data_IF_261858686731
#
_entry.id   IF_261858686731
#
_cell.length_a   1.000
_cell.length_b   1.000
_cell.length_c   1.000
_cell.angle_alpha   90.00
_cell.angle_beta   90.00
_cell.angle_gamma   90.00
#
_symmetry.space_group_name_H-M   'P 1'
#
loop_
_entity.id
_entity.type
_entity.pdbx_description
1 polymer ?
#
# COMPACT_ATOMS: atom_id res chain seq x y z
N UNK A 1 -19.06 15.37 -11.46
CA UNK A 1 -18.51 16.31 -10.61
C UNK A 1 -17.20 17.36 -11.04
N UNK A 2 -16.95 18.46 -11.91
CA UNK A 2 -15.84 19.14 -12.12
C UNK A 2 -15.00 19.35 -10.74
N UNK A 3 -13.82 19.29 -11.13
CA UNK A 3 -12.43 18.95 -9.86
C UNK A 3 -12.65 20.17 -9.01
N UNK A 4 -12.89 20.52 -7.83
CA UNK A 4 -12.72 21.77 -7.26
C UNK A 4 -11.91 22.03 -6.80
N UNK A 5 -11.01 23.01 -7.65
CA UNK A 5 -10.96 24.31 -7.42
C UNK A 5 -11.59 25.56 -6.80
N UNK A 6 -11.00 26.17 -5.76
CA UNK A 6 -11.91 27.01 -5.05
C UNK A 6 -11.90 28.02 -6.20
N UNK A 7 -13.29 28.63 -6.13
CA UNK A 7 -13.17 30.35 -6.50
C UNK A 7 -13.08 30.95 -5.53
N UNK A 8 -12.24 30.81 -4.52
CA UNK A 8 -12.05 31.42 -3.54
C UNK A 8 -10.25 31.46 -3.62
N UNK A 9 -9.65 32.93 -3.28
CA UNK A 9 -8.24 33.10 -3.20
C UNK A 9 -8.05 32.85 -2.43
N UNK A 10 -7.54 31.34 -1.54
CA UNK A 10 -6.98 30.68 -0.60
C UNK A 10 -6.08 29.57 -1.18
N UNK A 11 -4.91 29.56 -0.40
CA UNK A 11 -3.55 29.29 -1.45
C UNK A 11 -3.96 27.53 -0.46
N UNK A 12 -4.10 26.56 -1.87
CA UNK A 12 -4.26 24.94 -1.07
C UNK A 12 -3.00 24.24 -1.73
N UNK A 13 -1.78 23.67 -0.72
CA UNK A 13 -1.27 23.04 -1.42
C UNK A 13 -1.40 21.77 -2.00
N UNK A 14 -0.46 22.02 -3.25
CA UNK A 14 -0.44 20.93 -4.60
C UNK A 14 -1.97 20.91 -5.10
N UNK A 15 -2.38 21.81 -5.13
CA UNK A 15 -4.00 22.23 -5.97
C UNK A 15 -3.78 23.44 -6.39
N UNK A 16 -3.47 24.51 -5.75
CA UNK A 16 -3.40 25.92 -6.42
C UNK A 16 -1.77 26.11 -6.24
N UNK A 17 -0.76 25.29 -5.81
CA UNK A 17 0.66 25.76 -5.59
C UNK A 17 1.45 24.27 -5.77
N UNK A 18 2.35 24.70 -5.81
CA UNK A 18 4.10 23.81 -6.37
C UNK A 18 3.59 22.28 -5.01
N UNK A 19 4.43 21.91 -5.11
CA UNK A 19 5.01 20.53 -3.85
C UNK A 19 6.06 20.43 -3.16
N UNK A 20 6.26 20.39 -2.33
CA UNK A 20 7.81 19.97 -1.53
C UNK A 20 8.18 21.46 -1.06
N UNK A 21 9.23 21.74 -1.19
CA UNK A 21 10.37 22.52 -1.09
C UNK A 21 9.67 24.07 -2.37
N UNK A 22 8.82 23.84 -3.48
CA UNK A 22 8.30 24.69 -4.26
C UNK A 22 6.86 25.02 -4.04
N UNK A 23 6.33 24.62 -2.62
CA UNK A 23 4.91 24.94 -2.08
C UNK A 23 5.05 26.40 -2.15
N UNK A 24 5.84 26.85 -2.36
CA UNK A 24 5.59 28.84 -2.43
C UNK A 24 5.35 29.40 -4.30
N UNK A 25 5.43 28.35 -5.39
CA UNK A 25 5.29 28.71 -6.33
C UNK A 25 3.89 28.47 -6.29
N UNK A 26 3.16 29.29 -7.25
CA UNK A 26 1.25 29.81 -7.54
C UNK A 26 1.25 28.76 -8.39
N UNK A 27 0.17 28.06 -8.89
CA UNK A 27 -0.70 27.22 -9.93
C UNK A 27 -1.74 27.76 -10.43
N UNK A 28 -1.62 28.52 -11.55
CA UNK A 28 -3.38 28.69 -11.88
C UNK A 28 -4.47 27.49 -12.42
N UNK A 29 -5.57 28.01 -12.33
CA UNK A 29 -6.45 26.92 -12.19
C UNK A 29 -6.82 26.26 -13.93
N UNK A 30 -6.48 26.66 -14.64
CA UNK A 30 -5.65 26.07 -15.74
C UNK A 30 -5.07 25.31 -15.74
N UNK A 31 -4.07 25.44 -15.03
CA UNK A 31 -2.70 24.48 -15.32
C UNK A 31 -3.00 23.33 -14.00
N UNK A 32 -3.83 23.57 -13.43
CA UNK A 32 -4.24 22.52 -12.19
C UNK A 32 -4.50 21.02 -12.23
N UNK A 33 -4.82 20.93 -13.42
CA UNK A 33 -5.07 19.64 -14.02
C UNK A 33 -3.45 19.60 -14.68
N UNK A 34 -3.35 19.86 -15.06
CA UNK A 34 -1.36 19.16 -15.62
C UNK A 34 -0.61 19.07 -14.88
N UNK A 35 -0.60 20.11 -13.46
CA UNK A 35 0.15 19.64 -12.04
C UNK A 35 -0.10 18.37 -11.85
N UNK A 36 -1.10 17.71 -11.68
CA UNK A 36 -1.82 16.68 -10.93
C UNK A 36 -0.83 15.13 -11.78
N UNK A 37 -0.99 15.53 -13.17
CA UNK A 37 -0.47 14.69 -14.29
C UNK A 37 1.08 14.70 -14.31
N UNK A 38 1.72 15.71 -13.96
CA UNK A 38 2.74 16.05 -14.51
C UNK A 38 3.66 15.51 -12.57
N UNK A 39 3.16 15.52 -11.58
CA UNK A 39 3.68 14.81 -10.41
C UNK A 39 3.70 13.60 -10.45
N UNK A 40 2.49 12.73 -11.32
CA UNK A 40 2.57 11.16 -11.46
C UNK A 40 3.77 10.92 -12.36
N UNK A 41 4.12 12.06 -13.21
CA UNK A 41 6.21 11.57 -14.10
C UNK A 41 6.95 11.36 -13.24
N UNK A 42 6.68 13.02 -12.44
CA UNK A 42 7.99 13.14 -11.79
C UNK A 42 8.39 12.34 -10.61
N UNK A 43 7.38 11.49 -10.00
CA UNK A 43 7.26 10.70 -8.75
C UNK A 43 7.47 9.17 -9.44
N UNK A 44 7.49 8.95 -10.67
CA UNK A 44 7.38 7.48 -11.19
C UNK A 44 8.96 7.23 -11.42
N UNK A 45 9.65 7.16 -10.65
CA UNK A 45 11.02 6.74 -9.89
C UNK A 45 11.21 5.47 -9.03
N UNK A 46 11.95 4.88 -8.90
CA UNK A 46 12.43 3.72 -8.51
C UNK A 46 13.34 3.06 -8.90
N UNK A 47 14.68 2.88 -8.68
CA UNK A 47 15.36 1.46 -9.14
C UNK A 47 14.95 0.03 -8.04
N UNK A 48 16.00 -1.06 -8.55
CA UNK A 48 15.65 -2.21 -7.88
C UNK A 48 14.72 -3.26 -8.31
N UNK A 49 14.50 -4.16 -7.46
CA UNK A 49 13.46 -5.45 -7.88
C UNK A 49 12.08 -4.80 -7.48
N UNK A 50 11.39 -5.69 -8.23
CA UNK A 50 9.69 -5.36 -8.08
C UNK A 50 9.18 -5.87 -6.96
N UNK A 51 8.48 -5.38 -6.37
CA UNK A 51 7.62 -5.52 -5.20
C UNK A 51 7.14 -6.90 -5.55
N UNK A 52 6.54 -7.39 -4.59
CA UNK A 52 5.26 -8.96 -4.60
C UNK A 52 4.55 -8.45 -5.04
N UNK A 53 3.53 -9.41 -5.84
CA UNK A 53 2.12 -9.32 -6.06
C UNK A 53 1.61 -8.68 -4.89
N UNK A 54 1.08 -9.28 -4.20
CA UNK A 54 0.62 -9.26 -2.98
C UNK A 54 0.70 -7.97 -1.85
N UNK A 55 2.11 -7.23 -1.61
CA UNK A 55 2.26 -6.12 -1.08
C UNK A 55 1.49 -5.02 -2.20
N UNK A 56 1.47 -5.41 -3.70
CA UNK A 56 1.03 -4.11 -3.94
C UNK A 56 -0.17 -4.55 -4.69
N UNK A 57 -0.88 -5.78 -4.25
CA UNK A 57 -2.42 -5.55 -3.90
C UNK A 57 -2.77 -5.61 -2.74
N UNK A 58 -2.23 -5.37 -1.87
CA UNK A 58 -2.53 -4.68 -0.15
C UNK A 58 -2.46 -3.22 -0.28
N UNK A 59 -1.21 -2.76 -0.62
CA UNK A 59 -1.62 -1.29 -1.09
C UNK A 59 -2.96 -0.84 -1.68
N UNK A 60 -2.84 -1.20 -2.76
CA UNK A 60 -3.93 -0.93 -3.93
C UNK A 60 -5.26 -0.80 -2.82
N UNK A 61 -5.23 -2.22 -1.81
CA UNK A 61 -6.60 -2.23 -0.93
C UNK A 61 -6.84 -1.81 -0.22
N UNK A 62 -5.75 -1.30 0.40
CA UNK A 62 -5.93 0.19 1.57
C UNK A 62 -6.12 1.55 1.21
N UNK A 63 -5.55 1.66 0.03
CA UNK A 63 -5.54 2.96 -0.60
C UNK A 63 -7.04 2.97 -1.06
N UNK A 64 -7.82 2.05 -2.04
CA UNK A 64 -9.15 2.11 -2.27
C UNK A 64 -9.87 2.07 -0.88
N UNK A 65 -9.94 1.57 0.38
CA UNK A 65 -10.55 1.55 1.52
C UNK A 65 -10.59 2.81 2.11
N UNK A 66 -9.02 4.04 2.15
CA UNK A 66 -8.66 4.80 2.42
C UNK A 66 -9.48 6.02 1.67
N UNK A 67 -10.04 6.12 -0.06
CA UNK A 67 -10.73 6.84 -0.14
C UNK A 67 -12.17 7.08 0.18
N UNK A 68 -12.24 6.06 0.57
CA UNK A 68 -13.89 5.85 1.16
C UNK A 68 -14.42 6.05 2.46
N UNK A 69 -13.32 7.14 3.26
CA UNK A 69 -13.51 7.61 4.36
C UNK A 69 -13.76 9.56 3.72
N UNK A 70 -14.00 9.46 2.50
CA UNK A 70 -14.48 10.88 1.86
C UNK A 70 -13.57 12.47 1.69
N UNK A 71 -12.77 12.02 2.75
CA UNK A 71 -12.01 13.22 2.94
C UNK A 71 -10.70 13.60 1.73
N UNK A 72 -10.66 12.75 1.04
CA UNK A 72 -9.75 13.11 -0.10
C UNK A 72 -9.73 13.74 -1.27
N UNK A 73 -11.03 13.90 -1.64
CA UNK A 73 -11.76 14.99 -2.71
C UNK A 73 -11.12 14.36 -4.12
N UNK A 74 -11.26 13.07 -4.53
CA UNK A 74 -11.39 12.77 -5.80
C UNK A 74 -12.56 11.92 -6.08
N UNK A 75 -12.49 12.00 -7.28
CA UNK A 75 -13.46 11.04 -8.41
C UNK A 75 -13.71 9.57 -7.47
N UNK A 76 -14.80 9.22 -7.88
CA UNK A 76 -15.48 7.22 -7.50
C UNK A 76 -14.54 6.51 -8.24
N UNK A 77 -14.73 7.04 -9.77
CA UNK A 77 -14.46 6.46 -10.63
C UNK A 77 -12.47 5.99 -10.58
N UNK A 78 -12.25 6.74 -10.12
CA UNK A 78 -10.57 5.82 -9.72
C UNK A 78 -10.83 5.13 -8.67
N UNK A 79 -11.43 4.89 -7.94
CA UNK A 79 -11.51 3.71 -6.90
C UNK A 79 -12.32 2.66 -7.42
N UNK A 80 -13.07 3.38 -8.27
CA UNK A 80 -13.84 1.78 -8.96
C UNK A 80 -12.74 1.28 -9.92
N UNK A 81 -12.28 2.04 -10.66
CA UNK A 81 -10.83 1.11 -11.12
C UNK A 81 -9.80 0.28 -10.56
N UNK A 82 -9.44 1.02 -9.40
CA UNK A 82 -8.65 0.10 -8.47
C UNK A 82 -9.43 -0.77 -7.79
N UNK A 83 -9.91 -1.25 -7.55
CA UNK A 83 -11.22 -2.34 -7.23
C UNK A 83 -11.42 -3.36 -8.45
N UNK A 84 -11.49 -2.47 -9.50
CA UNK A 84 -11.43 -3.86 -10.87
C UNK A 84 -10.02 -4.30 -11.60
N UNK A 85 -9.07 -3.13 -10.86
CA UNK A 85 -7.48 -3.95 -11.05
C UNK A 85 -6.97 -5.24 -10.10
N UNK A 86 -8.13 -4.83 -9.08
CA UNK A 86 -7.99 -5.86 -7.92
C UNK A 86 -8.78 -7.36 -7.86
N UNK A 87 -9.58 -7.23 -8.19
CA UNK A 87 -10.82 -8.21 -8.84
C UNK A 87 -10.42 -8.86 -9.86
N UNK A 88 -9.52 -8.15 -11.03
CA UNK A 88 -9.05 -8.70 -12.24
C UNK A 88 -7.48 -9.11 -11.95
N UNK A 89 -7.11 -9.46 -10.50
CA UNK A 89 -5.40 -9.58 -10.80
C UNK A 89 -4.91 -9.23 -11.58
N UNK A 90 -4.59 -7.46 -12.08
CA UNK A 90 -4.15 -6.49 -12.51
C UNK A 90 -3.13 -5.68 -11.61
N UNK A 91 -2.22 -5.88 -11.56
CA UNK A 91 -0.98 -5.93 -10.82
C UNK A 91 -0.19 -4.75 -11.52
N UNK A 92 0.07 -3.82 -11.22
CA UNK A 92 0.75 -2.65 -11.07
C UNK A 92 2.30 -2.85 -10.90
N UNK A 93 3.17 -2.72 -11.69
CA UNK A 93 4.81 -2.99 -11.34
C UNK A 93 5.64 -1.77 -10.59
N UNK A 94 5.96 -2.19 -9.39
CA UNK A 94 5.83 -1.24 -8.64
C UNK A 94 7.82 -1.67 -7.64
N UNK A 95 8.75 -0.58 -7.44
CA UNK A 95 9.80 -0.85 -7.12
C UNK A 95 10.16 -0.92 -5.87
N UNK A 96 11.12 -1.50 -5.47
CA UNK A 96 11.30 -1.63 -3.92
C UNK A 96 12.15 -0.41 -3.30
N UNK A 97 12.96 0.66 -4.08
CA UNK A 97 13.43 1.98 -3.57
C UNK A 97 12.76 2.90 -4.27
N UNK A 98 12.42 3.94 -3.75
CA UNK A 98 11.88 5.41 -4.29
C UNK A 98 10.94 6.27 -2.96
N UNK A 99 10.39 5.43 -1.87
CA UNK A 99 10.41 5.53 -0.97
C UNK A 99 10.85 5.93 0.42
N UNK A 100 10.94 7.06 1.14
CA UNK A 100 11.37 7.18 1.91
C UNK A 100 10.31 7.32 3.32
N UNK A 101 9.18 6.63 3.33
CA UNK A 101 7.93 6.58 3.99
C UNK A 101 8.26 7.82 4.99
N UNK A 102 8.53 9.10 4.77
CA UNK A 102 8.24 9.96 5.76
C UNK A 102 6.85 11.08 5.19
N UNK A 103 6.82 11.59 4.34
CA UNK A 103 5.52 11.97 3.33
C UNK A 103 4.63 11.33 2.49
N UNK A 104 4.93 10.34 2.79
CA UNK A 104 3.99 8.89 2.06
C UNK A 104 4.90 8.25 0.83
N UNK A 105 4.27 6.81 0.41
CA UNK A 105 4.62 6.40 -0.52
C UNK A 105 4.88 6.54 -2.14
N UNK A 106 4.99 8.13 -2.64
CA UNK A 106 4.72 9.25 -3.76
C UNK A 106 5.14 8.21 -4.53
N UNK A 107 5.96 7.67 -4.69
CA UNK A 107 7.01 7.26 -5.88
C UNK A 107 6.41 5.97 -6.43
N UNK A 108 6.44 4.95 -5.32
CA UNK A 108 5.45 3.01 -5.94
C UNK A 108 3.78 3.75 -6.17
N UNK A 109 3.10 4.56 -5.31
CA UNK A 109 1.98 5.00 -5.76
C UNK A 109 1.79 5.76 -6.82
N UNK A 110 2.95 6.61 -7.48
CA UNK A 110 2.25 7.01 -8.56
C UNK A 110 2.54 6.24 -9.93
N UNK A 111 3.33 4.65 -9.71
CA UNK A 111 3.56 3.66 -10.71
C UNK A 111 2.33 3.03 -10.32
N UNK A 112 1.71 3.10 -9.68
CA UNK A 112 0.29 2.54 -9.28
C UNK A 112 -1.27 3.66 -9.72
N UNK A 113 -0.65 4.48 -9.66
CA UNK A 113 -1.70 6.53 -10.17
C UNK A 113 -1.50 5.76 -12.02
N UNK A 114 -0.51 5.80 -12.30
CA UNK A 114 -0.20 5.79 -13.45
C UNK A 114 -0.59 4.92 -14.65
N UNK A 115 -0.55 3.63 -14.00
CA UNK A 115 -1.22 2.56 -14.74
C UNK A 115 -2.96 2.55 -14.34
N UNK A 116 -3.61 3.13 -13.59
CA UNK A 116 -4.40 2.97 -13.47
C UNK A 116 -5.35 4.21 -14.60
N UNK A 117 -4.85 5.62 -14.60
CA UNK A 117 -5.50 5.91 -15.60
C UNK A 117 -4.90 5.85 -17.01
N UNK A 118 -3.62 5.24 -17.42
CA UNK A 118 -3.63 4.47 -18.64
C UNK A 118 -2.29 5.99 -18.96
N UNK A 119 -1.51 6.54 -18.33
CA UNK A 119 -0.60 7.65 -18.12
C UNK A 119 -0.06 7.51 -19.63
N UNK A 120 0.58 6.59 -19.72
CA UNK A 120 2.01 6.06 -20.90
C UNK A 120 2.22 5.02 -20.84
N UNK A 121 2.61 4.34 -22.04
CA UNK A 121 3.23 2.65 -22.35
C UNK A 121 4.06 2.05 -21.24
N UNK A 122 4.66 3.50 -20.94
CA UNK A 122 5.86 2.51 -19.63
C UNK A 122 5.47 2.54 -18.39
N UNK A 123 4.11 2.80 -18.35
CA UNK A 123 3.73 2.15 -17.14
C UNK A 123 3.04 0.63 -17.17
N UNK A 124 3.55 -0.20 -16.69
CA UNK A 124 3.61 -1.52 -16.86
C UNK A 124 2.69 -2.38 -15.54
N UNK A 125 2.08 -3.25 -15.90
CA UNK A 125 1.06 -4.04 -15.11
C UNK A 125 1.09 -5.57 -15.60
N UNK A 126 1.64 -6.69 -14.65
CA UNK A 126 0.91 -8.21 -14.91
C UNK A 126 -0.48 -8.33 -14.73
N UNK A 127 -0.68 -8.59 -16.04
CA UNK A 127 -2.40 -8.67 -16.12
C UNK A 127 -2.41 -10.34 -16.64
N UNK A 128 -3.21 -11.28 -15.34
CA UNK A 128 -2.78 -12.56 -14.89
C UNK A 128 -1.16 -13.53 -15.44
N UNK A 129 -0.85 -12.67 -15.35
CA UNK A 129 0.94 -13.68 -15.20
C UNK A 129 1.77 -13.06 -16.58
N UNK A 130 0.92 -12.59 -17.54
CA UNK A 130 1.66 -11.58 -18.94
C UNK A 130 2.10 -10.06 -18.71
N UNK A 131 3.00 -9.82 -18.48
CA UNK A 131 3.79 -8.56 -18.56
C UNK A 131 3.40 -7.38 -19.52
N UNK A 132 2.70 -6.51 -19.39
CA UNK A 132 1.41 -5.73 -20.58
C UNK A 132 1.93 -4.12 -20.38
N UNK A 133 1.65 -3.20 -20.83
CA UNK A 133 1.77 -1.74 -20.71
C UNK A 133 0.22 -1.59 -20.10
N UNK A 134 0.08 -0.39 -19.76
CA UNK A 134 -1.25 0.10 -18.88
C UNK A 134 -2.29 0.55 -20.18
N UNK A 135 -1.83 0.61 -21.16
CA UNK A 135 -3.16 1.19 -22.18
C UNK A 135 -3.76 0.05 -22.81
N UNK A 136 -2.78 -1.14 -23.06
CA UNK A 136 -3.23 -2.59 -23.43
C UNK A 136 -3.81 -2.72 -22.37
N UNK A 137 -3.47 -2.77 -21.01
CA UNK A 137 -4.32 -3.54 -20.04
C UNK A 137 -5.93 -2.88 -20.04
N UNK A 138 -6.18 -1.47 -19.77
CA UNK A 138 -7.34 -0.80 -19.83
C UNK A 138 -7.89 -1.62 -20.95
N UNK A 139 -7.25 -0.60 -22.83
CA UNK A 139 -8.05 -1.67 -24.12
C UNK A 139 -9.03 -3.13 -23.33
N UNK A 140 -8.01 -4.02 -22.64
CA UNK A 140 -8.60 -5.38 -22.47
C UNK A 140 -10.06 -4.80 -21.84
N UNK A 141 -9.90 -4.29 -20.42
CA UNK A 141 -10.75 -3.62 -19.74
C UNK A 141 -12.19 -2.81 -20.62
N UNK A 142 -11.56 -2.90 -21.92
CA UNK A 142 -12.72 -1.40 -22.68
C UNK A 142 -12.64 -0.28 -21.27
N UNK A 143 -12.00 0.08 -20.84
CA UNK A 143 -11.88 1.75 -20.05
C UNK A 143 -11.16 2.74 -20.84
N UNK A 144 -11.53 3.66 -20.65
CA UNK A 144 -10.94 4.62 -21.06
C UNK A 144 -9.77 5.12 -20.55
N UNK A 145 -9.08 6.26 -21.07
CA UNK A 145 -7.91 6.70 -20.37
C UNK A 145 -8.40 7.86 -19.12
N UNK A 146 -7.79 8.08 -18.33
CA UNK A 146 -8.35 9.12 -17.12
C UNK A 146 -7.59 10.62 -17.39
N UNK A 147 -7.68 11.30 -17.30
CA UNK A 147 -7.27 12.71 -16.71
C UNK A 147 -7.46 13.12 -15.46
N UNK A 148 -6.40 13.70 -14.64
CA UNK A 148 -6.29 13.77 -13.04
C UNK A 148 -7.16 14.99 -13.00
N UNK A 149 -8.39 15.17 -12.24
CA UNK A 149 -8.32 16.67 -12.21
C UNK A 149 -7.62 17.26 -10.87
N UNK A 150 -7.67 18.38 -10.84
CA UNK A 150 -7.21 19.36 -9.50
C UNK A 150 -7.38 18.90 -8.13
N UNK A 151 -6.25 18.35 -7.17
CA UNK A 151 -6.22 17.88 -6.03
C UNK A 151 -6.16 15.85 -7.00
N UNK A 152 -6.67 15.03 -7.61
CA UNK A 152 -6.61 14.07 -7.45
C UNK A 152 -5.20 13.11 -7.72
N UNK A 153 -4.08 13.43 -8.58
CA UNK A 153 -3.00 13.25 -8.13
C UNK A 153 -2.54 13.25 -6.96
N UNK A 154 -2.27 13.85 -6.17
CA UNK A 154 -1.59 14.25 -5.11
C UNK A 154 -2.77 13.21 -3.90
N UNK A 155 -4.03 13.39 -4.06
CA UNK A 155 -5.13 12.52 -3.48
C UNK A 155 -4.67 10.72 -3.45
N UNK A 156 -4.04 11.12 -4.75
CA UNK A 156 -3.56 8.96 -4.73
C UNK A 156 -2.35 8.40 -4.27
N UNK A 157 -1.50 9.06 -4.76
CA UNK A 157 -0.09 9.22 -4.22
C UNK A 157 0.25 9.78 -2.96
N UNK A 158 -0.20 11.01 -2.52
CA UNK A 158 0.04 10.93 -1.13
C UNK A 158 -0.59 10.26 0.16
N UNK A 159 0.33 9.45 0.89
CA UNK A 159 -0.27 8.94 2.00
C UNK A 159 0.72 6.92 2.35
N UNK A 160 0.43 6.32 3.61
CA UNK A 160 1.58 5.49 3.89
C UNK A 160 1.25 4.16 3.54
N UNK A 161 0.40 3.74 2.28
CA UNK A 161 -0.17 2.61 2.04
C UNK A 161 0.45 1.45 1.45
N UNK A 162 1.38 1.88 0.79
CA UNK A 162 2.53 0.63 0.43
C UNK A 162 3.20 0.09 1.43
N UNK A 163 4.03 0.90 2.07
CA UNK A 163 4.50 0.43 3.90
C UNK A 163 3.35 -0.22 4.54
N UNK A 164 2.68 -0.06 4.67
CA UNK A 164 1.51 -0.48 5.57
C UNK A 164 0.76 -1.55 4.95
N UNK A 165 0.89 -1.67 3.60
CA UNK A 165 0.55 -2.89 3.02
C UNK A 165 1.14 -4.12 3.44
N UNK A 166 2.91 -4.07 3.07
CA UNK A 166 3.89 -4.74 3.28
C UNK A 166 4.09 -5.14 4.78
N UNK A 167 3.96 -4.01 5.47
CA UNK A 167 3.90 -4.34 7.32
C UNK A 167 2.64 -5.43 7.69
N UNK A 168 1.67 -5.10 7.25
CA UNK A 168 0.40 -5.96 7.12
C UNK A 168 0.68 -7.85 6.65
N UNK A 169 1.35 -7.81 5.65
CA UNK A 169 2.27 -9.15 5.06
C UNK A 169 2.83 -9.13 5.94
N UNK A 170 3.81 -8.86 6.61
CA UNK A 170 4.95 -9.14 7.58
C UNK A 170 4.45 -9.18 8.83
N UNK A 171 3.31 -8.89 9.54
CA UNK A 171 2.73 -9.28 10.40
C UNK A 171 2.02 -10.26 10.55
N UNK A 172 1.09 -10.82 9.52
CA UNK A 172 0.53 -11.90 9.20
C UNK A 172 2.02 -13.38 9.29
N UNK A 173 2.66 -13.33 8.05
CA UNK A 173 3.83 -14.02 8.42
C UNK A 173 4.41 -14.21 9.63
N UNK A 174 4.94 -13.12 10.06
CA UNK A 174 5.38 -13.35 11.88
C UNK A 174 4.35 -13.88 13.22
N UNK A 175 3.03 -13.87 12.64
CA UNK A 175 2.16 -14.47 13.75
C UNK A 175 2.38 -16.28 13.32
N UNK A 176 2.53 -16.29 12.07
CA UNK A 176 2.29 -17.60 11.53
C UNK A 176 3.49 -18.48 11.72
N UNK A 177 5.02 -17.82 11.49
CA UNK A 177 6.25 -18.23 11.87
C UNK A 177 6.36 -18.81 13.29
N UNK A 178 5.90 -17.41 14.58
CA UNK A 178 5.90 -17.64 15.92
C UNK A 178 4.68 -18.82 16.10
N UNK A 179 3.69 -19.32 15.56
CA UNK A 179 2.87 -20.55 15.78
C UNK A 179 3.98 -21.52 15.47
N UNK A 180 4.36 -21.46 14.43
CA UNK A 180 4.88 -22.75 14.09
C UNK A 180 6.64 -23.24 14.87
N UNK A 181 7.28 -21.74 15.06
CA UNK A 181 8.46 -21.87 16.14
C UNK A 181 7.80 -22.96 17.31
N UNK A 182 6.53 -21.87 18.02
CA UNK A 182 6.36 -22.98 19.25
C UNK A 182 6.10 -23.95 19.23
N UNK A 183 5.40 -24.62 18.06
CA UNK A 183 4.82 -26.06 17.68
C UNK A 183 6.37 -26.93 17.79
N UNK A 184 7.67 -26.28 17.31
CA UNK A 184 8.63 -27.09 16.55
C UNK A 184 9.31 -26.87 18.10
N UNK A 185 9.60 -26.12 18.96
CA UNK A 185 10.33 -25.72 20.30
C UNK A 185 9.25 -27.15 21.05
N UNK A 186 8.11 -26.91 21.13
CA UNK A 186 7.14 -28.30 21.95
C UNK A 186 8.01 -29.95 21.46
N UNK A 187 7.83 -30.00 20.26
CA UNK A 187 8.23 -31.04 19.60
C UNK A 187 10.30 -31.32 20.21
N UNK A 188 10.97 -30.25 20.12
CA UNK A 188 12.44 -30.37 20.46
C UNK A 188 12.55 -30.71 22.29
N UNK A 189 11.57 -30.07 22.75
CA UNK A 189 11.31 -30.49 24.33
C UNK A 189 11.25 -31.87 24.23
N UNK A 190 10.21 -32.75 23.73
CA UNK A 190 9.79 -33.77 23.76
C UNK A 190 10.89 -34.67 23.34
N UNK A 191 11.74 -34.38 22.11
CA UNK A 191 12.71 -35.26 21.60
C UNK A 191 13.97 -35.05 22.54
N UNK A 192 14.02 -33.99 23.48
CA UNK A 192 15.06 -34.53 24.30
C UNK A 192 14.96 -34.85 25.59
N UNK A 193 13.26 -35.32 26.14
CA UNK A 193 13.42 -35.46 27.45
C UNK A 193 13.03 -34.60 28.33
N UNK A 194 12.70 -33.18 27.65
CA UNK A 194 12.85 -32.07 28.59
C UNK A 194 11.79 -31.70 29.55
N UNK A 195 12.17 -30.97 30.49
CA UNK A 195 11.15 -30.77 31.66
C UNK A 195 10.22 -29.78 31.30
N UNK A 196 9.01 -29.88 31.44
CA UNK A 196 7.75 -28.80 31.80
C UNK A 196 7.43 -28.19 33.43
N UNK A 197 8.45 -28.24 33.81
CA UNK A 197 8.78 -26.94 34.86
C UNK A 197 8.82 -25.91 34.77
N UNK A 198 9.62 -25.28 33.66
CA UNK A 198 9.74 -24.19 32.92
C UNK A 198 8.27 -23.42 32.82
N UNK A 199 7.24 -23.70 32.21
CA UNK A 199 6.50 -23.69 31.75
C UNK A 199 5.20 -23.48 32.68
N UNK A 200 5.31 -23.75 33.88
CA UNK A 200 4.60 -23.92 34.98
C UNK A 200 3.66 -22.82 35.30
N UNK A 201 2.35 -22.52 34.98
CA UNK A 201 1.94 -21.14 35.30
C UNK A 201 2.09 -20.35 36.73
N UNK A 202 2.53 -20.84 37.62
CA UNK A 202 3.38 -19.88 38.93
C UNK A 202 4.75 -19.41 38.62
N UNK A 203 5.52 -19.59 37.65
CA UNK A 203 6.49 -18.76 37.01
C UNK A 203 6.28 -17.68 36.50
N UNK A 204 4.83 -17.65 35.56
CA UNK A 204 4.83 -16.99 34.54
C UNK A 204 3.67 -15.50 35.28
N UNK A 205 3.24 -16.22 36.06
CA UNK A 205 2.10 -15.16 37.30
C UNK A 205 2.70 -14.30 37.62
N UNK A 206 4.36 -14.75 38.43
CA UNK A 206 4.99 -13.67 39.22
C UNK A 206 6.02 -13.28 38.39
N UNK A 207 6.19 -13.35 37.25
CA UNK A 207 6.41 -12.15 35.88
C UNK A 207 5.70 -12.26 34.67
N UNK A 208 4.83 -11.59 35.11
CA UNK A 208 3.12 -11.51 34.24
C UNK A 208 3.65 -10.50 32.94
N UNK A 209 4.45 -10.22 32.01
CA UNK A 209 4.62 -10.14 31.12
C UNK A 209 3.50 -10.56 30.36
N UNK A 210 2.61 -9.86 29.33
CA UNK A 210 1.33 -10.54 28.74
C UNK A 210 1.83 -11.62 27.54
N UNK A 211 3.02 -11.44 27.19
CA UNK A 211 3.36 -12.39 26.20
C UNK A 211 3.73 -13.42 26.96
N UNK A 212 4.42 -13.46 28.05
CA UNK A 212 5.20 -14.80 28.64
C UNK A 212 3.67 -15.87 29.12
N UNK A 213 2.57 -15.48 29.42
CA UNK A 213 1.36 -15.86 30.46
C UNK A 213 1.42 -17.23 29.96
N UNK A 214 1.30 -18.28 31.02
CA UNK A 214 1.41 -20.06 30.99
C UNK A 214 0.11 -20.19 29.36
N UNK A 215 -0.70 -19.63 29.10
CA UNK A 215 -1.41 -19.95 27.56
C UNK A 215 -0.79 -19.79 26.75
N UNK A 216 0.65 -19.26 26.69
CA UNK A 216 1.24 -19.20 25.70
C UNK A 216 1.89 -20.72 25.45
N UNK A 217 0.68 -20.95 24.74
CA UNK A 217 1.18 -22.74 23.57
C UNK A 217 1.80 -23.74 23.84
N UNK A 218 2.96 -23.76 24.43
CA UNK A 218 4.27 -24.56 24.76
C UNK A 218 3.60 -25.42 25.65
N UNK A 219 3.62 -24.83 27.15
CA UNK A 219 3.23 -25.78 28.63
C UNK A 219 1.79 -26.87 27.94
N UNK A 220 0.96 -26.13 27.05
CA UNK A 220 -0.34 -26.94 26.64
C UNK A 220 -0.32 -28.42 25.37
N UNK A 221 0.91 -27.82 24.64
CA UNK A 221 1.23 -29.00 23.78
C UNK A 221 2.09 -30.26 23.99
N UNK A 222 2.92 -29.74 25.64
CA UNK A 222 3.61 -30.83 26.20
C UNK A 222 3.01 -31.39 26.91
N UNK A 223 1.63 -32.17 26.78
CA UNK A 223 0.82 -32.72 27.83
C UNK A 223 0.86 -33.98 27.10
N UNK A 224 1.81 -35.25 27.59
CA UNK A 224 1.98 -36.52 28.01
C UNK A 224 1.71 -36.81 29.24
#
# INVERSE_FOLDING_TARGET
MNGVVSKTCKPIYGVTTGFGGMAHTHVSPEDASDLQRNLIWFMKSGPGKRLSKDDVRAAMLIRANNHMLGFSGLRFELVQRMVRFLNANVIPNLREFGSIGASGDLAPLASITGALIGLDESFVVDFAGEEIDSISALKRFRLPRLNLLPKEGLAMINGTYVMTGIAAQCVYDAQLLLKMTMDTHALFIQGLNGSNQPFHPFNHTHKPHPEASPRSKIGGQLHA
#
